data_IF_666389731236
#
_entry.id   IF_666389731236
#
_cell.length_a   1.000
_cell.length_b   1.000
_cell.length_c   1.000
_cell.angle_alpha   90.00
_cell.angle_beta   90.00
_cell.angle_gamma   90.00
#
_symmetry.space_group_name_H-M   'P 1'
#
loop_
_entity.id
_entity.type
_entity.pdbx_description
1 polymer ?
#
# COMPACT_ATOMS: atom_id res chain seq x y z
N UNK A 1 10.73 -11.29 16.80
CA UNK A 1 10.37 -12.30 15.85
C UNK A 1 10.64 -12.14 14.45
N UNK A 2 10.06 -12.94 13.70
CA UNK A 2 9.95 -13.02 12.61
C UNK A 2 9.36 -11.72 11.65
N UNK A 3 9.45 -10.95 10.60
CA UNK A 3 8.94 -10.23 9.98
C UNK A 3 7.25 -10.96 9.57
N UNK A 4 6.90 -11.70 9.46
CA UNK A 4 5.58 -12.48 9.68
C UNK A 4 5.05 -12.07 10.36
N UNK A 5 5.74 -12.80 11.96
CA UNK A 5 4.96 -12.38 13.36
C UNK A 5 5.00 -11.09 13.55
N UNK A 6 6.50 -9.92 13.22
CA UNK A 6 6.21 -8.38 13.78
C UNK A 6 4.40 -8.18 12.78
N UNK A 7 4.19 -8.69 11.35
CA UNK A 7 2.93 -8.22 10.55
C UNK A 7 1.65 -9.01 11.42
N UNK A 8 1.33 -10.14 12.10
CA UNK A 8 0.75 -11.09 12.51
C UNK A 8 0.50 -9.96 13.61
N UNK A 9 1.09 -9.74 14.67
CA UNK A 9 1.07 -8.48 15.52
C UNK A 9 0.57 -7.54 15.39
N UNK A 10 0.49 -6.33 14.30
CA UNK A 10 -0.08 -5.18 14.29
C UNK A 10 -1.15 -5.98 13.64
N UNK A 11 -1.10 -6.80 12.70
CA UNK A 11 -2.88 -7.00 12.07
C UNK A 11 -3.79 -7.16 13.35
N UNK A 12 -3.41 -8.18 14.62
CA UNK A 12 -4.34 -8.16 15.57
C UNK A 12 -4.53 -6.99 16.21
N UNK A 13 -3.44 -6.05 16.21
CA UNK A 13 -4.10 -5.07 17.25
C UNK A 13 -4.88 -4.14 16.75
N UNK A 14 -4.08 -3.55 15.38
CA UNK A 14 -5.38 -2.99 14.61
C UNK A 14 -7.00 -3.49 14.45
N UNK A 15 -7.23 -4.48 14.20
CA UNK A 15 -8.70 -5.47 14.13
C UNK A 15 -9.12 -5.56 15.91
N UNK A 16 -8.37 -6.01 17.08
CA UNK A 16 -8.71 -6.53 18.17
C UNK A 16 -10.16 -5.67 18.31
N UNK A 17 -9.55 -4.31 18.49
CA UNK A 17 -10.97 -3.31 19.05
C UNK A 17 -12.43 -2.91 17.94
N UNK A 18 -12.16 -3.83 17.07
CA UNK A 18 -13.46 -3.68 15.55
C UNK A 18 -13.58 -2.55 15.39
N UNK A 19 -12.64 -1.38 14.97
CA UNK A 19 -13.20 0.06 14.86
C UNK A 19 -12.32 0.15 12.74
N UNK A 20 -11.30 -1.07 12.76
CA UNK A 20 -11.08 -1.78 11.34
C UNK A 20 -11.43 -3.14 11.77
N UNK A 21 -12.26 -3.40 10.29
CA UNK A 21 -12.32 -4.80 9.84
C UNK A 21 -11.25 -5.65 9.32
N UNK A 22 -11.21 -7.11 10.02
CA UNK A 22 -10.24 -7.65 8.70
C UNK A 22 -9.22 -7.10 7.59
N UNK A 23 -9.91 -6.83 6.73
CA UNK A 23 -9.87 -7.07 5.10
C UNK A 23 -9.57 -5.30 5.31
N UNK A 24 -10.02 -4.73 6.14
CA UNK A 24 -10.16 -2.46 6.26
C UNK A 24 -8.32 -2.23 6.41
N UNK A 25 -7.77 -3.79 7.72
CA UNK A 25 -6.31 -3.61 8.03
C UNK A 25 -5.36 -3.62 6.91
N UNK A 26 -5.82 -5.21 6.19
CA UNK A 26 -5.05 -5.82 5.49
C UNK A 26 -5.00 -4.33 4.23
N UNK A 27 -6.01 -3.74 3.94
CA UNK A 27 -5.92 -3.08 2.85
C UNK A 27 -4.94 -1.56 3.16
N UNK A 28 -4.95 -1.30 4.58
CA UNK A 28 -4.43 -0.60 5.30
C UNK A 28 -2.82 -1.02 5.21
N UNK A 29 -2.38 -1.96 5.59
CA UNK A 29 -1.30 -2.60 5.85
C UNK A 29 -0.38 -2.87 4.52
N UNK A 30 -1.02 -3.37 3.73
CA UNK A 30 -0.63 -3.72 2.22
C UNK A 30 -2.01 -2.97 1.51
N UNK A 31 -1.36 -1.73 1.03
CA UNK A 31 -2.09 -1.04 -0.52
C UNK A 31 -1.72 -1.79 -1.92
N UNK A 32 -2.82 -1.85 -2.78
CA UNK A 32 -2.74 -2.03 -4.00
C UNK A 32 -1.95 -0.29 -4.46
N UNK A 33 -1.38 -0.73 -5.60
CA UNK A 33 -0.72 0.29 -6.48
C UNK A 33 -1.33 1.55 -6.48
N UNK A 34 -1.30 2.63 -6.18
CA UNK A 34 -2.36 3.80 -6.31
C UNK A 34 -1.80 5.43 -6.73
N UNK A 35 -0.34 5.05 -6.60
CA UNK A 35 0.67 6.41 -6.71
C UNK A 35 0.17 6.43 -8.29
N UNK A 36 -0.16 7.60 -9.41
CA UNK A 36 0.76 8.23 -10.50
C UNK A 36 -0.92 6.86 -11.28
N UNK A 37 -2.10 6.28 -10.64
CA UNK A 37 -3.06 5.93 -11.41
C UNK A 37 -3.93 6.55 -11.69
N UNK A 38 -3.69 7.09 -12.62
CA UNK A 38 -5.22 7.96 -13.20
C UNK A 38 -6.51 7.25 -14.00
N UNK A 39 -6.66 5.72 -13.94
CA UNK A 39 -7.66 5.16 -13.75
C UNK A 39 -8.46 4.45 -12.70
N UNK A 40 -7.96 5.11 -11.78
CA UNK A 40 -8.43 4.52 -10.18
C UNK A 40 -9.62 5.60 -9.88
N UNK A 41 -10.66 5.00 -9.26
CA UNK A 41 -11.67 5.75 -8.50
C UNK A 41 -11.13 7.00 -7.91
N UNK A 42 -11.55 7.82 -7.35
CA UNK A 42 -11.04 9.00 -6.84
C UNK A 42 -11.09 8.80 -5.21
N UNK A 43 -12.48 8.31 -5.19
CA UNK A 43 -12.14 7.81 -3.50
C UNK A 43 -11.80 6.70 -3.32
N UNK A 44 -11.03 5.71 -4.04
CA UNK A 44 -10.34 4.77 -3.42
C UNK A 44 -8.91 5.55 -3.44
N UNK A 45 -8.16 6.15 -4.46
CA UNK A 45 -7.34 6.57 -4.36
C UNK A 45 -7.16 7.99 -3.33
N UNK A 46 -8.54 8.47 -2.25
CA UNK A 46 -8.03 9.25 -1.23
C UNK A 46 -7.78 8.63 -0.34
N UNK A 47 -8.76 7.48 -0.15
CA UNK A 47 -8.54 6.32 0.91
C UNK A 47 -6.87 6.37 1.00
N UNK A 48 -6.48 5.63 -0.19
CA UNK A 48 -4.97 5.49 0.00
C UNK A 48 -4.12 6.04 0.41
N UNK A 49 -4.44 7.40 0.10
CA UNK A 49 -3.58 8.52 0.17
C UNK A 49 -3.56 9.11 1.91
N UNK A 50 -4.85 9.10 2.13
CA UNK A 50 -4.94 9.13 3.84
C UNK A 50 -4.56 7.71 4.37
N UNK A 51 -4.64 6.56 3.95
CA UNK A 51 -3.85 5.79 4.66
C UNK A 51 -2.23 5.83 4.76
N UNK A 52 -2.16 5.78 3.34
CA UNK A 52 -0.11 5.93 3.46
C UNK A 52 0.16 7.41 5.07
N UNK A 53 -1.03 8.16 5.13
CA UNK A 53 -0.37 8.79 6.11
C UNK A 53 -0.58 8.10 7.55
N UNK A 54 -1.51 7.43 7.60
CA UNK A 54 -1.63 6.77 8.53
C UNK A 54 -0.53 5.12 8.88
N UNK A 55 -0.05 4.69 7.99
CA UNK A 55 0.76 3.35 7.87
C UNK A 55 1.39 3.21 6.35
N UNK A 56 3.04 2.94 7.26
CA UNK A 56 3.66 2.45 5.73
C UNK A 56 3.30 1.51 5.03
N UNK A 57 3.57 0.59 4.06
CA UNK A 57 3.41 -0.12 2.95
C UNK A 57 4.18 -1.14 3.72
N UNK A 58 3.90 -2.14 4.49
CA UNK A 58 4.57 -3.27 4.51
C UNK A 58 4.58 -4.34 3.18
N UNK A 59 5.79 -3.70 2.50
CA UNK A 59 6.18 -3.98 1.04
C UNK A 59 7.09 -5.30 1.17
N UNK A 60 7.17 -6.11 0.11
CA UNK A 60 8.10 -7.28 0.14
C UNK A 60 7.64 -7.99 -0.55
N UNK A 61 7.56 -9.50 -1.55
CA UNK A 61 7.60 -10.35 -2.31
C UNK A 61 6.80 -11.14 -1.26
N UNK A 62 5.31 -11.14 -1.09
CA UNK A 62 4.48 -11.84 -0.38
C UNK A 62 3.05 -12.23 -0.82
N UNK A 63 2.74 -13.42 -0.36
CA UNK A 63 1.26 -14.08 -0.31
C UNK A 63 0.72 -13.89 1.07
N UNK A 64 0.21 -13.27 1.49
CA UNK A 64 -0.29 -13.54 2.77
C UNK A 64 -1.86 -14.17 3.01
N UNK A 65 -2.17 -15.51 3.45
CA UNK A 65 -3.74 -15.49 3.89
C UNK A 65 -4.22 -15.26 5.61
N UNK A 66 -5.22 -15.02 5.57
CA UNK A 66 -5.68 -14.30 6.77
C UNK A 66 -6.92 -14.91 6.95
N UNK A 67 -7.05 -15.54 8.50
CA UNK A 67 -9.12 -15.10 8.94
C UNK A 67 -9.35 -14.56 10.54
N UNK A 68 -10.64 -14.15 10.85
CA UNK A 68 -10.54 -13.74 11.83
C UNK A 68 -12.20 -14.35 12.30
N UNK A 69 -12.08 -15.46 11.93
CA UNK A 69 -13.31 -16.20 12.26
C UNK A 69 -14.69 -16.06 11.34
N UNK A 70 -14.98 -14.87 10.98
CA UNK A 70 -16.00 -14.29 10.46
C UNK A 70 -15.16 -14.14 8.46
N UNK A 71 -14.56 -13.50 8.38
CA UNK A 71 -13.62 -13.25 7.25
C UNK A 71 -12.63 -14.73 7.04
N UNK A 72 -12.06 -15.27 5.92
CA UNK A 72 -11.21 -15.45 5.29
C UNK A 72 -10.57 -15.30 4.12
N UNK A 73 -9.17 -14.91 3.70
CA UNK A 73 -8.69 -14.67 2.69
C UNK A 73 -7.50 -14.64 2.32
N UNK A 74 -6.92 -14.02 1.08
CA UNK A 74 -5.68 -13.92 0.73
C UNK A 74 -5.22 -12.73 0.15
N UNK A 75 -3.90 -12.13 0.16
CA UNK A 75 -3.77 -11.07 -0.83
C UNK A 75 -2.42 -10.90 -1.33
N UNK A 76 -2.05 -10.29 -2.21
CA UNK A 76 -0.93 -10.43 -3.03
C UNK A 76 -0.22 -9.24 -2.24
N UNK A 77 1.27 -8.99 -2.53
CA UNK A 77 1.84 -7.88 -2.33
C UNK A 77 1.21 -6.72 -3.62
N UNK A 78 2.04 -5.54 -3.61
CA UNK A 78 1.30 -4.52 -4.76
C UNK A 78 1.93 -5.03 -5.70
N UNK A 79 2.83 -5.71 -6.13
CA UNK A 79 3.25 -6.06 -7.32
C UNK A 79 3.43 -7.38 -7.83
N UNK A 80 2.65 -8.31 -6.69
CA UNK A 80 2.19 -9.53 -6.77
C UNK A 80 3.30 -10.43 -7.53
N UNK A 81 4.49 -10.39 -6.43
CA UNK A 81 5.77 -10.90 -6.42
C UNK A 81 5.49 -12.61 -6.31
N UNK A 82 4.16 -13.36 -5.82
CA UNK A 82 4.23 -14.86 -5.29
C UNK A 82 3.07 -15.21 -5.96
N UNK A 83 2.78 -16.62 -6.69
CA UNK A 83 1.46 -16.92 -7.02
C UNK A 83 1.21 -17.85 -6.20
N UNK A 84 -0.56 -17.43 -6.49
CA UNK A 84 -1.60 -17.40 -5.73
C UNK A 84 -2.97 -17.60 -7.04
N UNK A 85 -3.29 -19.32 -6.69
CA UNK A 85 -3.91 -19.63 -7.37
C UNK A 85 -5.66 -20.19 -6.77
N UNK A 86 -6.63 -20.11 -7.16
CA UNK A 86 -7.54 -20.73 -6.40
C UNK A 86 -8.69 -21.49 -7.31
N UNK A 87 -9.06 -22.63 -6.74
CA UNK A 87 -10.48 -23.27 -7.35
C UNK A 87 -11.82 -23.42 -6.20
N UNK A 88 -12.75 -23.01 -7.22
CA UNK A 88 -14.04 -22.67 -6.52
C UNK A 88 -14.93 -23.83 -6.93
N UNK A 89 -15.00 -24.76 -5.87
CA UNK A 89 -16.44 -26.04 -6.56
C UNK A 89 -17.79 -25.91 -6.32
N UNK A 90 -18.28 -26.79 -6.94
CA UNK A 90 -19.86 -27.05 -6.88
C UNK A 90 -20.41 -27.37 -5.35
N UNK A 91 -19.64 -27.80 -4.64
CA UNK A 91 -19.96 -28.08 -3.30
C UNK A 91 -20.06 -27.08 -2.21
N UNK A 92 -19.62 -25.50 -2.63
CA UNK A 92 -19.38 -24.21 -1.91
C UNK A 92 -17.83 -24.47 -1.31
N UNK A 93 -17.15 -25.10 -1.98
CA UNK A 93 -15.31 -24.84 -1.06
C UNK A 93 -14.37 -23.78 -2.20
N UNK A 94 -13.71 -23.05 -1.44
CA UNK A 94 -12.77 -22.30 -2.04
C UNK A 94 -11.38 -23.09 -1.32
N UNK A 95 -10.83 -23.90 -2.36
CA UNK A 95 -9.13 -23.64 -2.18
C UNK A 95 -8.36 -22.66 -2.95
N UNK A 96 -7.47 -22.00 -2.19
CA UNK A 96 -6.33 -21.20 -2.47
C UNK A 96 -4.91 -22.19 -2.06
N UNK A 97 -3.73 -21.92 -3.07
CA UNK A 97 -3.03 -22.36 -2.75
C UNK A 97 -1.56 -21.59 -3.75
N UNK A 98 -0.27 -21.71 -3.28
CA UNK A 98 0.63 -21.17 -3.95
C UNK A 98 1.17 -21.82 -5.55
N UNK A 99 0.61 -22.85 -5.71
CA UNK A 99 0.36 -23.78 -7.01
C UNK A 99 -0.85 -24.21 -7.62
N UNK A 100 -1.03 -24.89 -8.90
CA UNK A 100 -2.04 -25.75 -8.60
C UNK A 100 -1.99 -27.12 -8.94
N UNK A 101 -2.89 -28.13 -8.38
CA UNK A 101 -2.86 -29.56 -8.20
C UNK A 101 -2.22 -30.05 -6.64
N UNK A 102 -2.08 -29.12 -5.97
CA UNK A 102 -1.55 -29.12 -4.02
C UNK A 102 -2.85 -30.38 -3.76
N UNK A 103 -3.83 -30.37 -4.23
CA UNK A 103 -4.93 -31.66 -4.29
C UNK A 103 -5.72 -31.89 -5.14
N UNK A 104 -6.19 -33.22 -4.93
CA UNK A 104 -6.77 -33.79 -5.75
C UNK A 104 -8.53 -33.24 -5.83
N UNK A 105 -8.82 -32.59 -6.51
CA UNK A 105 -9.78 -32.15 -7.40
C UNK A 105 -10.69 -32.86 -8.36
N UNK A 106 -11.89 -33.45 -8.60
CA UNK A 106 -12.49 -33.81 -9.44
C UNK A 106 -12.90 -32.94 -10.92
N UNK A 107 -12.21 -32.55 -11.87
CA UNK A 107 -12.12 -31.77 -12.96
C UNK A 107 -13.90 -31.13 -12.67
N UNK A 108 -14.96 -32.34 -12.41
CA UNK A 108 -16.43 -31.91 -12.73
C UNK A 108 -16.80 -31.10 -11.92
N UNK A 109 -16.21 -31.55 -10.46
CA UNK A 109 -16.69 -30.38 -9.65
C UNK A 109 -16.20 -29.30 -9.32
N UNK A 110 -15.16 -28.57 -10.96
CA UNK A 110 -14.73 -26.96 -10.63
C UNK A 110 -15.63 -26.42 -11.50
N UNK A 111 -16.09 -25.52 -10.63
CA UNK A 111 -17.33 -24.12 -11.22
C UNK A 111 -15.78 -23.08 -11.76
N UNK A 112 -15.23 -22.79 -10.79
CA UNK A 112 -14.19 -21.85 -11.51
C UNK A 112 -12.51 -21.89 -10.91
N UNK A 113 -11.84 -21.47 -11.62
CA UNK A 113 -10.28 -21.72 -11.73
C UNK A 113 -9.85 -20.20 -11.74
N UNK A 114 -9.34 -19.50 -11.12
CA UNK A 114 -8.54 -18.16 -10.91
C UNK A 114 -6.94 -18.04 -10.69
N UNK A 115 -6.52 -16.79 -10.72
CA UNK A 115 -4.99 -16.72 -9.99
C UNK A 115 -5.75 -15.23 -8.95
N UNK A 116 -4.79 -15.33 -7.86
CA UNK A 116 -4.67 -13.76 -7.31
C UNK A 116 -3.67 -12.51 -8.29
N UNK A 117 -4.45 -11.37 -8.17
CA UNK A 117 -3.72 -10.16 -9.61
C UNK A 117 -3.27 -9.21 -8.16
N UNK A 118 -1.91 -8.54 -8.89
CA UNK A 118 -1.44 -7.99 -8.08
C UNK A 118 -2.48 -6.63 -7.43
N UNK A 119 -2.24 -6.12 -6.14
CA UNK A 119 -3.47 -5.62 -5.58
C UNK A 119 -4.93 -5.83 -5.27
N UNK A 120 -5.33 -7.13 -6.08
CA UNK A 120 -6.50 -7.59 -5.30
C UNK A 120 -6.75 -8.28 -4.13
N UNK A 121 -7.49 -8.92 -3.58
CA UNK A 121 -7.60 -9.21 -2.51
C UNK A 121 -9.07 -10.66 -2.42
N UNK A 122 -8.48 -11.81 -2.37
CA UNK A 122 -9.50 -12.92 -2.37
C UNK A 122 -10.54 -13.07 -1.02
N UNK A 123 -11.60 -12.28 -0.94
CA UNK A 123 -11.74 -12.49 0.36
C UNK A 123 -13.34 -13.45 0.63
N UNK A 124 -13.59 -14.21 2.14
CA UNK A 124 -15.00 -14.97 1.81
C UNK A 124 -15.51 -14.23 2.91
N UNK A 125 -17.08 -14.36 3.03
CA UNK A 125 -17.68 -13.45 4.02
C UNK A 125 -18.34 -14.93 4.58
N UNK A 126 -18.03 -15.86 5.72
CA UNK A 126 -18.64 -16.81 6.40
C UNK A 126 -20.11 -17.11 6.77
N UNK A 127 -20.45 -15.67 7.35
CA UNK A 127 -20.96 -15.08 7.76
C UNK A 127 -22.72 -15.02 6.63
N UNK A 128 -21.88 -14.21 5.50
CA UNK A 128 -22.73 -14.11 4.61
C UNK A 128 -23.06 -15.35 3.53
N UNK A 129 -22.01 -16.17 3.84
CA UNK A 129 -21.90 -17.45 2.95
C UNK A 129 -21.53 -17.16 1.58
N UNK A 130 -20.37 -16.01 0.96
CA UNK A 130 -20.42 -15.90 -0.49
C UNK A 130 -18.94 -15.17 -0.43
N UNK A 131 -18.29 -15.44 -1.48
CA UNK A 131 -17.08 -14.49 -1.75
C UNK A 131 -17.38 -12.83 -1.99
N UNK A 132 -16.47 -12.21 -1.46
CA UNK A 132 -16.70 -10.76 -1.43
C UNK A 132 -16.22 -10.19 -2.46
N UNK A 133 -16.01 -9.37 -3.77
CA UNK A 133 -16.09 -8.72 -4.67
C UNK A 133 -14.65 -8.05 -4.39
N UNK A 134 -13.52 -7.49 -4.72
CA UNK A 134 -12.42 -6.60 -4.66
C UNK A 134 -12.87 -5.52 -4.92
N UNK A 135 -13.95 -5.08 -5.62
CA UNK A 135 -14.23 -3.59 -6.58
C UNK A 135 -15.30 -3.31 -5.42
N UNK A 136 -16.25 -4.15 -5.32
CA UNK A 136 -16.94 -3.86 -3.90
C UNK A 136 -16.56 -3.69 -2.76
N UNK A 137 -15.59 -4.54 -2.15
CA UNK A 137 -15.07 -4.50 -0.95
C UNK A 137 -14.52 -2.99 -0.90
N UNK A 138 -13.82 -2.93 -1.74
CA UNK A 138 -12.90 -1.49 -1.82
C UNK A 138 -13.78 -0.12 -2.01
N UNK A 139 -14.79 -0.42 -2.70
CA UNK A 139 -15.47 0.91 -2.69
C UNK A 139 -16.44 1.09 -1.56
N UNK A 140 -16.38 -0.24 -0.83
CA UNK A 140 -17.16 0.23 0.27
C UNK A 140 -16.08 1.21 1.12
N UNK A 141 -15.08 0.60 1.13
CA UNK A 141 -14.13 1.46 1.85
C UNK A 141 -14.02 2.04 2.18
N UNK A 142 -13.46 2.66 0.67
CA UNK A 142 -13.17 4.24 0.45
C UNK A 142 -14.51 5.22 0.65
N UNK A 143 -15.27 4.66 0.63
CA UNK A 143 -16.48 5.21 0.88
C UNK A 143 -17.40 5.12 2.26
N UNK A 144 -16.78 4.97 2.86
CA UNK A 144 -17.05 4.40 4.79
C UNK A 144 -17.39 6.34 5.10
N UNK A 145 -15.97 6.89 4.46
CA UNK A 145 -15.71 8.65 5.11
C UNK A 145 -15.41 9.15 3.63
N UNK A 146 -15.65 10.71 3.89
CA UNK A 146 -15.16 11.75 3.17
C UNK A 146 -13.64 11.89 3.11
N UNK A 147 -12.82 10.56 2.86
CA UNK A 147 -11.16 11.22 2.67
C UNK A 147 -10.29 12.19 1.60
N UNK A 148 -11.15 12.51 1.05
CA UNK A 148 -10.90 13.71 -0.15
C UNK A 148 -11.05 14.42 0.44
N UNK A 149 -11.83 15.03 1.34
CA UNK A 149 -12.11 15.91 2.26
C UNK A 149 -11.00 16.39 3.49
N UNK A 150 -10.68 15.12 3.93
CA UNK A 150 -9.44 15.16 5.36
C UNK A 150 -8.59 15.30 4.23
N UNK A 151 -7.98 15.00 3.40
CA UNK A 151 -6.97 15.11 2.81
C UNK A 151 -6.90 16.53 2.51
N UNK A 152 -7.46 17.15 1.43
CA UNK A 152 -8.07 18.67 0.93
C UNK A 152 -7.26 19.58 2.66
N UNK A 153 -8.20 19.66 3.91
CA UNK A 153 -8.19 20.16 4.39
C UNK A 153 -6.89 20.00 5.83
N UNK A 154 -6.20 18.92 5.41
CA UNK A 154 -5.50 18.68 6.42
C UNK A 154 -4.01 18.75 6.18
N UNK A 155 -3.87 17.81 5.02
CA UNK A 155 -2.62 17.25 4.48
C UNK A 155 -1.89 18.71 3.61
N UNK A 156 -0.79 19.29 4.31
CA UNK A 156 0.34 20.46 4.08
C UNK A 156 1.22 19.35 3.14
N UNK A 157 1.44 20.16 1.61
CA UNK A 157 2.69 19.80 0.59
C UNK A 157 3.53 20.99 0.93
N UNK A 158 4.67 20.02 0.87
CA UNK A 158 5.99 21.30 0.80
C UNK A 158 5.67 22.12 -0.73
N UNK A 159 5.20 22.18 -1.40
CA UNK A 159 4.87 22.53 -2.47
C UNK A 159 4.07 23.70 -2.47
N UNK A 160 2.78 23.29 -1.50
CA UNK A 160 1.74 24.65 -1.17
C UNK A 160 2.43 25.29 -0.28
N UNK A 161 3.43 25.17 0.47
CA UNK A 161 4.45 25.91 1.86
C UNK A 161 4.98 27.10 1.28
N UNK A 162 5.90 26.31 0.04
CA UNK A 162 6.62 27.75 -0.90
C UNK A 162 5.50 28.53 -1.39
N UNK A 163 4.52 28.36 -1.65
CA UNK A 163 3.61 29.00 -2.23
C UNK A 163 3.16 29.98 -1.67
N UNK A 164 2.54 29.73 -0.14
CA UNK A 164 2.24 30.35 0.86
C UNK A 164 3.36 31.38 0.83
N UNK A 165 4.54 30.86 1.02
CA UNK A 165 5.90 31.83 1.57
C UNK A 165 6.00 32.65 0.72
N UNK A 166 6.17 32.52 -0.74
CA UNK A 166 6.65 33.06 -1.57
C UNK A 166 5.00 34.85 -1.73
N UNK A 167 4.06 33.95 -1.69
CA UNK A 167 2.78 34.86 -1.62
C UNK A 167 3.17 35.98 -0.19
N UNK A 168 3.70 35.77 0.48
CA UNK A 168 4.30 36.23 1.92
C UNK A 168 5.38 36.60 1.65
N UNK A 169 5.91 36.94 0.57
CA UNK A 169 7.31 38.04 0.32
C UNK A 169 8.21 37.34 0.82
N UNK A 170 8.26 36.21 1.45
CA UNK A 170 9.54 35.22 2.09
C UNK A 170 10.61 35.25 0.62
N UNK A 171 11.93 35.85 0.80
CA UNK A 171 13.02 35.13 0.19
C UNK A 171 13.00 33.72 0.19
N UNK A 172 12.73 33.23 -0.38
CA UNK A 172 13.53 31.29 -0.38
C UNK A 172 14.50 31.65 -1.47
N UNK A 173 15.01 32.13 -2.35
CA UNK A 173 16.08 32.50 -2.91
C UNK A 173 17.27 31.93 -1.78
N UNK A 174 18.56 30.98 -2.79
CA UNK A 174 20.06 30.88 -2.27
C UNK A 174 20.93 32.69 -2.85
N UNK A 175 21.34 32.76 -1.61
CA UNK A 175 22.69 34.06 -2.15
C UNK A 175 23.79 33.03 -2.37
N UNK A 176 24.45 33.16 -3.98
CA UNK A 176 25.71 32.31 -4.02
C UNK A 176 26.67 33.62 -3.05
N UNK A 177 28.02 32.88 -2.65
CA UNK A 177 29.09 32.99 -1.97
C UNK A 177 30.01 33.48 -2.82
N UNK A 178 30.85 34.48 -2.96
CA UNK A 178 31.84 34.84 -3.71
C UNK A 178 33.35 33.53 -3.68
N UNK A 179 32.94 32.84 -2.65
CA UNK A 179 33.67 32.12 -2.03
C UNK A 179 34.23 30.49 -3.04
N UNK A 180 35.06 30.30 -3.89
CA UNK A 180 34.66 29.39 -4.60
C UNK A 180 35.37 28.27 -3.99
N UNK A 181 34.83 27.43 -4.90
CA UNK A 181 34.54 25.37 -3.68
C UNK A 181 35.67 24.98 -3.75
N UNK A 182 36.66 25.35 -4.06
CA UNK A 182 38.40 25.16 -3.76
C UNK A 182 38.89 25.90 -2.39
N UNK A 183 38.10 27.04 -2.03
CA UNK A 183 38.47 27.71 -1.08
C UNK A 183 37.62 27.35 -0.05
N UNK A 184 36.25 26.95 -0.55
CA UNK A 184 35.87 26.94 1.13
C UNK A 184 36.16 26.05 2.24
N UNK A 185 36.48 26.11 3.22
CA UNK A 185 36.86 25.14 4.61
C UNK A 185 35.79 24.62 5.10
N UNK A 186 34.58 24.77 4.44
CA UNK A 186 33.42 24.21 4.92
C UNK A 186 33.36 23.03 4.61
N UNK A 187 33.82 22.74 2.75
CA UNK A 187 33.61 21.75 2.39
C UNK A 187 34.49 21.20 2.47
N UNK A 188 36.07 21.30 2.99
CA UNK A 188 36.78 20.31 3.48
C UNK A 188 36.61 19.71 5.29
N UNK A 189 35.62 20.53 5.68
CA UNK A 189 35.17 20.69 6.64
C UNK A 189 34.11 18.92 7.00
N UNK A 190 32.91 19.30 6.21
CA UNK A 190 32.21 18.22 5.74
C UNK A 190 32.84 17.23 4.85
N UNK A 191 33.94 17.26 4.75
CA UNK A 191 34.83 16.04 4.32
C UNK A 191 34.54 15.72 2.32
N UNK A 192 34.02 16.59 1.50
CA UNK A 192 33.66 16.99 0.25
C UNK A 192 35.11 17.25 -0.08
N UNK A 193 35.34 16.59 -1.33
CA UNK A 193 36.12 16.58 -2.53
C UNK A 193 36.06 17.46 -3.15
N UNK A 194 37.18 18.11 -3.88
CA UNK A 194 36.73 18.88 -4.89
C UNK A 194 35.88 17.88 -6.47
N UNK A 195 36.91 16.83 -6.27
CA UNK A 195 36.22 15.67 -7.93
C UNK A 195 34.67 15.78 -6.84
N UNK A 196 34.46 15.14 -5.41
CA UNK A 196 32.95 15.09 -5.58
C UNK A 196 31.83 15.76 -5.56
N UNK A 197 32.58 17.21 -5.59
CA UNK A 197 32.13 18.47 -5.99
C UNK A 197 31.92 18.93 -7.30
N UNK A 198 32.84 18.55 -8.49
CA UNK A 198 32.60 18.85 -9.90
C UNK A 198 32.07 17.59 -10.46
N UNK A 199 32.13 16.20 -10.03
CA UNK A 199 31.81 15.21 -10.98
C UNK A 199 30.35 15.10 -10.41
N UNK A 200 30.22 14.68 -9.21
CA UNK A 200 29.20 14.16 -8.89
C UNK A 200 27.86 15.43 -8.33
N UNK A 201 28.01 16.09 -7.70
CA UNK A 201 26.92 17.36 -7.47
C UNK A 201 27.14 18.78 -8.96
N UNK A 202 27.78 18.57 -9.57
CA UNK A 202 28.21 19.54 -10.66
C UNK A 202 27.47 19.00 -11.47
N UNK A 203 26.77 19.41 -12.54
CA UNK A 203 26.15 19.37 -13.66
C UNK A 203 26.72 18.59 -14.90
#
# INVERSE_FOLDING_TARGET
>A
GSDSAAFDNVLELLTINGVLSLPEAVMLMVPEAWQGNRAMDPAKQAFYEWAACMMEPWDGPALFTFADGRYCGANLDRNGLRPCRYYITDDDRIVCASEVGTIPIEPEKVVQKGRLQPGKMLLVDTVAGRIVDDAELKQTVSKRKDFQSWISSQLITMPGVHDKLSEKGADLGFTLSETRVQEDPRLKAFGYSLEQVSLLLGP
#
